data_IF_243721302062
#
_entry.id   IF_243721302062
#
_cell.length_a   1.000
_cell.length_b   1.000
_cell.length_c   1.000
_cell.angle_alpha   90.00
_cell.angle_beta   90.00
_cell.angle_gamma   90.00
#
_symmetry.space_group_name_H-M   'P 1'
#
loop_
_entity.id
_entity.type
_entity.pdbx_description
1 polymer ?
#
# COMPACT_ATOMS: atom_id res chain seq x y z
N UNK A 1 16.09 7.58 63.68
CA UNK A 1 14.88 8.35 63.84
C UNK A 1 15.47 9.89 64.22
N UNK A 2 14.65 10.34 62.84
CA UNK A 2 15.14 11.61 62.82
C UNK A 2 13.59 12.60 62.61
N UNK A 3 13.69 13.39 63.80
CA UNK A 3 12.09 14.16 63.92
C UNK A 3 11.69 15.21 62.90
N UNK A 4 10.55 15.68 62.70
CA UNK A 4 9.75 16.34 61.83
C UNK A 4 10.43 17.70 61.17
N UNK A 5 10.12 17.89 60.37
CA UNK A 5 10.48 19.20 59.55
C UNK A 5 8.81 19.91 59.49
N UNK A 6 8.64 20.52 60.79
CA UNK A 6 7.41 21.38 61.01
C UNK A 6 7.75 22.81 61.21
N UNK A 7 8.10 23.52 60.15
CA UNK A 7 8.36 24.61 60.64
C UNK A 7 9.05 25.34 59.45
N UNK A 8 7.71 25.50 58.59
CA UNK A 8 7.31 26.95 57.57
C UNK A 8 6.18 27.76 57.14
N UNK A 9 5.97 28.18 57.98
CA UNK A 9 4.09 29.03 58.22
C UNK A 9 4.44 30.16 57.17
N UNK A 10 3.98 30.70 56.15
CA UNK A 10 3.09 32.03 56.15
C UNK A 10 3.89 32.99 55.85
N UNK A 11 3.79 33.28 54.58
CA UNK A 11 4.28 34.81 54.11
C UNK A 11 3.43 35.00 52.52
N UNK A 12 2.81 35.12 52.70
CA UNK A 12 1.88 36.31 51.28
C UNK A 12 2.85 38.02 51.72
N UNK A 13 2.84 38.13 50.41
CA UNK A 13 3.40 39.43 50.60
C UNK A 13 3.33 39.85 48.61
N UNK A 14 1.93 40.25 48.16
CA UNK A 14 1.67 39.89 46.59
C UNK A 14 2.70 41.50 46.08
N UNK A 15 2.39 40.85 44.50
CA UNK A 15 2.82 41.89 43.19
C UNK A 15 2.50 41.18 41.87
N UNK A 16 1.49 42.08 41.47
CA UNK A 16 0.84 41.11 39.95
C UNK A 16 0.15 40.23 39.41
N UNK A 17 -0.97 41.38 39.50
CA UNK A 17 -2.47 40.35 39.43
C UNK A 17 -2.60 40.38 37.62
N UNK A 18 -1.75 39.06 36.86
CA UNK A 18 -3.14 38.42 36.24
C UNK A 18 -2.94 36.68 37.12
N UNK A 19 -3.72 36.74 38.12
CA UNK A 19 -3.91 35.44 38.67
C UNK A 19 -4.44 34.37 37.74
N UNK A 20 -3.55 33.14 37.83
CA UNK A 20 -3.99 32.20 37.06
C UNK A 20 -5.24 31.76 37.20
N UNK A 21 -6.35 32.38 35.77
CA UNK A 21 -7.73 32.12 36.12
C UNK A 21 -8.64 30.91 36.31
N UNK A 22 -7.32 29.73 36.25
CA UNK A 22 -7.26 28.05 36.74
C UNK A 22 -6.83 27.89 37.33
N UNK A 23 -7.90 27.72 38.56
CA UNK A 23 -7.78 26.97 39.96
C UNK A 23 -6.86 25.48 39.21
N UNK A 24 -5.71 25.08 40.34
CA UNK A 24 -5.24 23.76 40.08
C UNK A 24 -6.20 23.00 40.27
N UNK A 25 -6.42 21.69 39.57
CA UNK A 25 -7.15 20.52 39.58
C UNK A 25 -6.60 19.84 40.57
N UNK A 26 -7.44 19.30 41.65
CA UNK A 26 -6.71 18.62 42.70
C UNK A 26 -7.18 17.43 41.94
N UNK A 27 -5.61 16.94 41.76
CA UNK A 27 -5.06 15.71 41.25
C UNK A 27 -5.25 14.70 42.30
N UNK A 28 -5.34 14.97 43.59
CA UNK A 28 -5.04 14.09 44.83
C UNK A 28 -6.86 13.14 45.23
N UNK A 29 -7.80 14.25 45.32
CA UNK A 29 -8.51 13.69 45.47
C UNK A 29 -10.11 14.32 44.71
N UNK A 30 -9.93 15.02 43.63
CA UNK A 30 -11.01 15.08 42.81
C UNK A 30 -10.65 13.69 42.10
N UNK A 31 -12.39 13.25 41.30
CA UNK A 31 -12.44 12.64 40.45
C UNK A 31 -12.04 12.89 39.51
N UNK A 32 -11.26 11.63 38.71
CA UNK A 32 -10.60 12.60 37.53
C UNK A 32 -10.73 13.02 36.04
N UNK A 33 -11.43 13.94 36.69
CA UNK A 33 -12.05 14.99 35.65
C UNK A 33 -10.87 15.88 34.77
N UNK A 34 -9.80 15.69 35.03
CA UNK A 34 -8.93 17.17 34.81
C UNK A 34 -7.78 16.79 33.53
N UNK A 35 -8.21 15.27 33.01
CA UNK A 35 -7.78 14.42 32.34
C UNK A 35 -8.96 13.49 31.24
N UNK A 36 -8.36 13.06 30.16
CA UNK A 36 -8.93 12.51 28.66
C UNK A 36 -9.60 10.99 30.23
N UNK A 37 -10.68 10.93 30.69
CA UNK A 37 -11.05 10.12 31.46
C UNK A 37 -11.55 8.86 30.01
N UNK A 38 -11.21 7.81 30.21
CA UNK A 38 -11.05 6.37 29.20
C UNK A 38 -12.26 5.65 29.90
N UNK A 39 -13.57 6.10 29.25
CA UNK A 39 -14.78 5.44 30.14
C UNK A 39 -14.95 3.98 29.30
N UNK A 40 -14.43 4.08 27.82
CA UNK A 40 -14.13 2.68 27.27
C UNK A 40 -12.68 2.10 26.74
N UNK A 41 -12.58 0.86 27.25
CA UNK A 41 -11.65 0.24 26.41
C UNK A 41 -11.72 -0.44 24.68
N UNK A 42 -10.64 0.51 24.37
CA UNK A 42 -10.64 0.46 22.86
C UNK A 42 -10.03 -1.19 22.88
N UNK A 43 -11.26 -1.78 21.99
CA UNK A 43 -11.51 -3.43 21.33
C UNK A 43 -10.56 -3.35 19.99
N UNK A 44 -9.22 -3.85 20.01
CA UNK A 44 -8.57 -4.47 18.50
C UNK A 44 -9.07 -5.62 18.19
N UNK A 45 -10.05 -4.61 16.77
CA UNK A 45 -10.14 -5.69 15.78
C UNK A 45 -9.06 -5.17 14.65
N UNK A 46 -8.97 -6.77 14.46
CA UNK A 46 -8.13 -7.16 12.69
C UNK A 46 -8.87 -7.18 11.57
N UNK A 47 -9.01 -5.81 11.04
CA UNK A 47 -10.12 -5.25 9.70
C UNK A 47 -8.66 -5.49 8.75
N UNK A 48 -8.99 -6.06 8.04
CA UNK A 48 -8.50 -6.30 6.51
C UNK A 48 -8.50 -4.64 6.08
N UNK A 49 -7.21 -3.94 5.61
CA UNK A 49 -7.33 -2.33 4.95
C UNK A 49 -8.57 -2.69 3.53
N UNK A 50 -9.13 -1.69 3.86
CA UNK A 50 -10.34 -1.50 2.56
C UNK A 50 -9.50 -2.02 0.95
N UNK A 51 -8.48 -1.05 0.96
CA UNK A 51 -7.98 -0.84 -0.49
C UNK A 51 -7.49 -2.64 -0.65
N UNK A 52 -7.05 -3.52 0.12
CA UNK A 52 -6.69 -4.62 -0.03
C UNK A 52 -7.91 -5.66 0.00
N UNK A 53 -9.32 -5.13 0.51
CA UNK A 53 -10.32 -5.84 0.48
C UNK A 53 -10.87 -5.96 -1.04
N UNK A 54 -10.76 -4.79 -1.18
CA UNK A 54 -11.36 -4.25 -2.90
C UNK A 54 -10.55 -4.27 -3.44
N UNK A 55 -9.27 -4.83 -3.80
CA UNK A 55 -8.47 -5.66 -5.16
C UNK A 55 -8.75 -6.67 -5.48
N UNK A 56 -9.48 -7.10 -6.67
CA UNK A 56 -9.91 -8.52 -7.11
C UNK A 56 -8.61 -9.63 -7.26
N UNK A 57 -7.27 -9.23 -7.23
CA UNK A 57 -5.90 -9.53 -7.83
C UNK A 57 -5.32 -9.96 -6.27
N UNK A 58 -6.60 -9.65 -4.88
CA UNK A 58 -6.05 -9.88 -3.81
C UNK A 58 -4.67 -9.26 -3.15
N UNK A 59 -4.35 -8.40 -3.71
CA UNK A 59 -2.30 -7.75 -3.54
C UNK A 59 -2.66 -7.18 -2.15
N UNK A 60 -1.75 -7.42 -1.39
CA UNK A 60 -1.29 -7.19 -0.31
C UNK A 60 -0.87 -5.49 -0.17
N UNK A 61 -1.79 -4.58 -0.57
CA UNK A 61 -1.27 -3.07 -1.04
C UNK A 61 -0.62 -2.51 -0.18
N UNK A 62 -1.36 -2.38 1.45
CA UNK A 62 -0.54 -1.90 2.23
C UNK A 62 0.65 -2.69 2.70
N UNK A 63 1.25 -3.39 2.54
CA UNK A 63 2.72 -4.16 2.30
C UNK A 63 3.34 -3.49 1.23
N UNK A 64 2.95 -3.72 0.58
CA UNK A 64 4.06 -2.99 -0.79
C UNK A 64 4.44 -1.53 -0.52
N UNK A 65 3.21 -0.89 -0.37
CA UNK A 65 3.33 0.67 -0.86
C UNK A 65 4.03 0.86 0.76
N UNK A 66 4.33 -0.07 1.71
CA UNK A 66 5.14 0.29 3.04
C UNK A 66 6.55 0.06 2.53
N UNK A 67 6.82 -0.55 2.06
CA UNK A 67 8.23 -0.61 0.83
C UNK A 67 8.56 -0.07 0.22
N UNK A 68 7.45 0.60 -0.55
CA UNK A 68 7.64 1.36 -1.47
C UNK A 68 8.06 3.01 -0.54
N UNK A 69 7.33 3.29 0.07
CA UNK A 69 7.64 4.45 1.45
C UNK A 69 8.99 4.62 1.83
N UNK A 70 9.26 3.19 2.07
CA UNK A 70 10.47 3.40 2.48
C UNK A 70 11.95 3.05 1.94
N UNK A 71 11.41 3.32 0.11
CA UNK A 71 12.51 3.33 -0.81
C UNK A 71 13.10 1.80 -1.27
N UNK A 72 12.03 0.59 -0.93
CA UNK A 72 12.53 -0.43 -0.86
C UNK A 72 11.68 -1.09 -2.68
N UNK A 73 12.03 -0.79 -3.64
CA UNK A 73 11.32 -0.77 -4.44
C UNK A 73 11.08 -2.17 -4.97
N UNK A 74 12.36 -2.49 -5.09
CA UNK A 74 12.26 -3.83 -5.57
C UNK A 74 11.69 -4.62 -4.33
N UNK A 75 11.64 -4.82 -3.53
CA UNK A 75 10.92 -5.85 -2.65
C UNK A 75 9.49 -5.28 -2.75
N UNK A 76 9.00 -3.98 -2.56
CA UNK A 76 7.69 -3.35 -2.29
C UNK A 76 7.36 -4.31 -4.05
N UNK A 77 8.42 -4.27 -5.38
CA UNK A 77 7.60 -4.99 -6.78
C UNK A 77 7.19 -6.44 -6.51
N UNK A 78 8.39 -6.89 -5.70
CA UNK A 78 8.27 -8.75 -5.42
C UNK A 78 7.30 -9.17 -4.39
N UNK A 79 6.86 -8.07 -3.61
CA UNK A 79 5.89 -8.76 -3.11
C UNK A 79 4.33 -8.29 -4.02
N UNK A 80 4.20 -7.25 -4.85
CA UNK A 80 3.22 -6.85 -5.48
C UNK A 80 3.18 -7.76 -6.73
N UNK A 81 4.01 -8.47 -7.53
CA UNK A 81 3.88 -9.41 -8.01
C UNK A 81 3.71 -10.96 -8.12
N UNK A 82 3.62 -11.56 -6.37
CA UNK A 82 3.13 -12.63 -6.27
C UNK A 82 1.56 -12.59 -6.70
N UNK A 83 1.08 -11.40 -6.71
CA UNK A 83 -0.58 -11.48 -6.58
C UNK A 83 -0.91 -11.01 -8.18
N UNK A 84 -0.01 -10.61 -8.47
CA UNK A 84 -0.19 -9.87 -9.70
C UNK A 84 1.26 -9.78 -11.14
N UNK A 85 1.33 -10.37 -11.98
CA UNK A 85 2.75 -10.66 -12.43
C UNK A 85 2.37 -9.48 -13.47
N UNK A 86 1.40 -8.65 -13.73
CA UNK A 86 1.02 -7.48 -14.94
C UNK A 86 1.61 -6.41 -14.41
N UNK A 87 2.01 -5.98 -13.21
CA UNK A 87 2.39 -4.70 -12.34
C UNK A 87 2.23 -3.53 -13.68
N UNK A 88 2.96 -3.16 -14.12
CA UNK A 88 3.40 -2.40 -15.43
C UNK A 88 2.14 -2.11 -16.07
N UNK A 89 1.27 -3.40 -16.46
CA UNK A 89 -0.15 -2.86 -17.28
C UNK A 89 -1.04 -2.69 -16.77
N UNK A 90 -1.15 -3.34 -15.35
CA UNK A 90 -2.66 -3.18 -14.82
C UNK A 90 -2.66 -1.47 -14.06
N UNK A 91 -1.28 -1.22 -13.60
CA UNK A 91 -1.13 0.24 -13.39
C UNK A 91 -1.58 1.43 -14.26
N UNK A 92 -1.89 0.75 -15.70
CA UNK A 92 -2.39 1.85 -16.78
C UNK A 92 -4.12 1.55 -16.85
N UNK A 93 -4.30 0.36 -16.91
CA UNK A 93 -5.72 -0.37 -17.30
C UNK A 93 -6.59 -0.60 -16.40
N UNK A 94 -6.14 -0.99 -15.20
CA UNK A 94 -6.94 -1.41 -14.04
C UNK A 94 -8.12 -0.33 -13.27
N UNK A 95 -9.01 -0.21 -13.27
CA UNK A 95 -10.02 0.47 -12.88
C UNK A 95 -10.32 0.69 -11.49
N UNK A 96 -8.62 0.47 -10.42
CA UNK A 96 -8.65 1.23 -9.44
C UNK A 96 -9.77 1.22 -8.28
N UNK A 97 -10.41 0.08 -8.11
CA UNK A 97 -11.50 -0.09 -7.27
C UNK A 97 -11.22 0.40 -5.43
N UNK A 98 -9.63 -0.40 -5.24
CA UNK A 98 -8.93 -0.13 -4.11
C UNK A 98 -8.48 1.13 -3.68
N UNK A 99 -9.02 2.63 -4.66
CA UNK A 99 -8.81 3.92 -4.80
C UNK A 99 -9.82 4.30 -4.30
N UNK A 100 -11.11 3.85 -4.70
CA UNK A 100 -12.46 4.36 -4.63
C UNK A 100 -13.35 3.77 -3.23
N UNK A 101 -12.78 2.88 -2.08
CA UNK A 101 -12.20 2.61 -0.72
C UNK A 101 -11.37 3.27 0.07
N UNK A 102 -10.73 3.90 -0.56
CA UNK A 102 -9.44 4.12 0.30
C UNK A 102 -9.66 5.22 1.89
N UNK A 103 -9.26 4.77 2.43
CA UNK A 103 -9.74 5.46 4.01
C UNK A 103 -9.28 7.22 3.94
N UNK A 104 -7.91 7.06 3.35
CA UNK A 104 -7.56 8.41 2.90
C UNK A 104 -8.28 9.49 2.30
N UNK A 105 -9.04 8.74 1.46
CA UNK A 105 -10.77 9.89 0.86
C UNK A 105 -10.91 10.68 1.64
N UNK A 106 -11.05 10.39 2.73
CA UNK A 106 -12.04 11.53 3.34
C UNK A 106 -11.24 11.86 4.41
N UNK A 107 -9.58 12.11 4.25
CA UNK A 107 -9.13 13.43 5.03
C UNK A 107 -8.59 14.00 4.05
N UNK A 108 -7.93 14.00 2.77
CA UNK A 108 -7.54 14.28 1.94
C UNK A 108 -7.93 13.87 0.44
N UNK A 109 -7.25 12.93 -0.09
CA UNK A 109 -7.26 12.51 -1.43
C UNK A 109 -6.88 10.84 -1.04
N UNK A 110 -7.67 9.96 -2.31
CA UNK A 110 -7.29 8.27 -1.99
C UNK A 110 -5.38 8.82 -2.48
N UNK A 111 -5.12 7.32 -1.80
CA UNK A 111 -3.62 7.25 -2.89
C UNK A 111 -3.97 6.83 -3.90
N UNK A 112 -2.80 7.24 -4.65
CA UNK A 112 -2.95 6.49 -6.42
C UNK A 112 -2.00 5.46 -6.57
N UNK A 113 -2.63 4.57 -5.69
CA UNK A 113 -2.44 2.96 -5.65
C UNK A 113 -1.88 2.69 -6.97
N UNK A 114 -2.82 2.77 -8.34
CA UNK A 114 -2.62 2.23 -9.54
C UNK A 114 -0.99 2.92 -10.23
N UNK A 115 -1.10 4.46 -10.14
CA UNK A 115 0.28 5.06 -10.57
C UNK A 115 1.55 4.73 -9.54
N UNK A 116 1.29 4.41 -8.62
CA UNK A 116 2.44 3.57 -7.75
C UNK A 116 2.57 2.07 -8.38
N UNK A 117 1.88 1.20 -8.71
CA UNK A 117 1.85 0.19 -9.06
C UNK A 117 2.40 0.19 -10.73
N UNK A 118 2.07 1.17 -11.26
CA UNK A 118 2.63 1.66 -12.83
C UNK A 118 4.39 2.27 -12.28
N UNK A 119 4.58 2.45 -11.47
CA UNK A 119 5.47 2.83 -11.29
C UNK A 119 6.54 1.65 -10.76
N UNK A 120 6.40 0.97 -9.80
CA UNK A 120 7.39 -0.23 -9.77
C UNK A 120 7.43 -1.02 -10.91
N UNK A 121 6.42 -1.24 -11.71
CA UNK A 121 6.55 -2.34 -12.66
C UNK A 121 6.67 -1.21 -14.00
N UNK A 122 7.14 -0.27 -14.28
CA UNK A 122 7.94 0.33 -15.13
C UNK A 122 9.58 0.36 -14.12
N UNK A 123 9.78 0.58 -13.32
CA UNK A 123 11.42 0.59 -12.83
C UNK A 123 11.72 -0.89 -13.05
N UNK A 124 11.17 -2.04 -12.57
CA UNK A 124 10.89 -3.22 -12.78
C UNK A 124 11.68 -3.82 -14.21
N UNK A 125 11.59 -3.12 -14.92
CA UNK A 125 11.20 -3.10 -16.68
C UNK A 125 12.45 -2.45 -16.62
N UNK A 126 13.16 -1.47 -16.08
CA UNK A 126 14.03 -0.41 -16.49
C UNK A 126 15.55 -0.86 -15.56
N UNK A 127 15.39 -1.35 -14.44
CA UNK A 127 16.48 -2.69 -13.72
C UNK A 127 16.42 -3.73 -14.28
N UNK A 128 15.88 -4.38 -15.09
CA UNK A 128 15.83 -5.66 -15.07
C UNK A 128 15.17 -6.48 -14.11
N UNK A 129 14.50 -6.28 -13.38
CA UNK A 129 14.56 -7.60 -12.10
C UNK A 129 13.56 -8.54 -12.97
N UNK A 130 13.82 -9.61 -12.27
CA UNK A 130 13.41 -10.90 -13.25
C UNK A 130 12.46 -11.51 -11.73
N UNK A 131 11.50 -12.33 -12.18
CA UNK A 131 10.32 -13.26 -11.23
C UNK A 131 11.29 -14.16 -10.83
N UNK A 132 11.05 -14.70 -9.57
CA UNK A 132 12.11 -15.82 -9.00
C UNK A 132 11.28 -17.26 -9.95
N UNK A 133 12.82 -18.13 -10.45
CA UNK A 133 12.36 -19.48 -11.45
C UNK A 133 11.94 -20.43 -10.29
N UNK A 134 11.71 -21.21 -10.36
CA UNK A 134 10.92 -22.69 -9.69
C UNK A 134 12.23 -23.23 -9.36
N UNK A 135 12.38 -23.65 -7.62
CA UNK A 135 13.65 -24.57 -7.39
C UNK A 135 13.55 -25.76 -8.46
N UNK A 136 12.52 -26.33 -8.58
CA UNK A 136 12.00 -27.69 -8.99
C UNK A 136 11.62 -27.85 -10.21
N UNK A 137 11.96 -29.13 -10.92
CA UNK A 137 10.57 -29.25 -12.03
C UNK A 137 9.96 -30.51 -11.89
N UNK A 138 8.27 -29.92 -11.68
CA UNK A 138 7.40 -31.02 -11.41
C UNK A 138 7.71 -32.49 -12.30
N UNK A 139 8.80 -32.32 -13.80
CA UNK A 139 8.33 -33.26 -15.18
C UNK A 139 7.06 -33.16 -15.64
N UNK A 140 6.16 -32.38 -15.38
CA UNK A 140 4.99 -32.25 -16.00
C UNK A 140 4.87 -31.19 -17.45
N UNK A 141 4.21 -31.35 -18.42
CA UNK A 141 4.37 -30.55 -19.73
C UNK A 141 2.88 -29.82 -19.25
N UNK A 142 3.03 -28.25 -19.61
CA UNK A 142 1.60 -27.50 -19.78
C UNK A 142 1.33 -27.04 -21.15
N UNK A 143 0.86 -27.07 -21.89
CA UNK A 143 0.18 -26.37 -23.12
C UNK A 143 -0.88 -25.38 -22.69
N UNK A 144 -0.17 -24.04 -22.79
CA UNK A 144 -0.77 -23.35 -23.01
C UNK A 144 -1.18 -22.32 -24.20
N UNK A 145 -2.18 -22.33 -25.17
CA UNK A 145 -3.02 -22.11 -26.28
C UNK A 145 -3.37 -20.55 -26.06
N UNK A 146 -3.09 -19.76 -26.49
CA UNK A 146 -3.60 -17.94 -27.01
C UNK A 146 -2.52 -17.22 -26.08
N UNK A 147 -2.35 -15.85 -26.19
CA UNK A 147 -1.41 -15.41 -25.60
C UNK A 147 -1.88 -13.99 -24.94
N UNK A 148 -3.50 -13.81 -24.68
CA UNK A 148 -4.00 -13.03 -23.97
C UNK A 148 -3.24 -12.89 -22.22
N UNK A 149 -3.84 -11.77 -21.80
CA UNK A 149 -3.23 -11.13 -20.45
C UNK A 149 -3.53 -12.08 -19.24
N UNK A 150 -5.00 -12.60 -19.87
CA UNK A 150 -5.67 -13.67 -18.77
C UNK A 150 -4.75 -14.96 -18.35
N UNK A 151 -4.26 -15.22 -19.64
CA UNK A 151 -3.56 -16.83 -19.92
C UNK A 151 -2.10 -16.61 -19.41
N UNK A 152 -1.26 -15.36 -19.40
CA UNK A 152 -0.13 -15.26 -18.83
C UNK A 152 0.26 -15.23 -17.34
N UNK A 153 -1.23 -14.93 -16.81
CA UNK A 153 -1.19 -15.00 -15.46
C UNK A 153 -1.11 -16.87 -14.98
N UNK A 154 -1.64 -17.62 -16.05
CA UNK A 154 -1.55 -18.96 -15.67
C UNK A 154 0.02 -19.59 -16.15
N UNK A 155 1.13 -18.74 -16.59
CA UNK A 155 2.20 -18.67 -17.27
C UNK A 155 2.83 -18.58 -15.46
N UNK A 156 2.39 -18.29 -14.44
CA UNK A 156 2.35 -18.88 -13.25
C UNK A 156 2.16 -20.28 -12.81
N UNK A 157 1.93 -20.81 -13.81
CA UNK A 157 2.39 -22.57 -14.00
C UNK A 157 3.92 -22.56 -13.93
N UNK A 158 4.29 -21.99 -14.54
CA UNK A 158 5.90 -22.08 -14.74
C UNK A 158 6.39 -22.24 -13.47
N UNK A 159 5.88 -21.07 -12.79
CA UNK A 159 6.50 -21.11 -11.01
C UNK A 159 5.99 -22.26 -10.06
N UNK A 160 5.16 -23.06 -10.57
CA UNK A 160 4.98 -24.64 -10.09
C UNK A 160 5.42 -25.61 -11.35
N UNK A 161 6.97 -25.23 -11.67
CA UNK A 161 7.71 -26.02 -11.96
C UNK A 161 7.49 -26.79 -12.92
N UNK A 162 6.74 -26.88 -14.08
CA UNK A 162 6.02 -27.01 -14.97
C UNK A 162 6.71 -26.48 -16.52
N UNK A 163 6.84 -27.60 -17.56
CA UNK A 163 7.52 -27.18 -18.79
C UNK A 163 6.47 -26.78 -19.58
N UNK A 164 6.31 -25.46 -19.63
CA UNK A 164 5.39 -24.75 -20.41
C UNK A 164 4.88 -24.15 -21.87
N UNK A 165 4.91 -25.18 -22.70
CA UNK A 165 5.03 -24.64 -24.14
C UNK A 165 3.62 -23.85 -24.63
N UNK A 166 4.27 -22.44 -25.07
CA UNK A 166 2.89 -21.63 -25.17
C UNK A 166 2.59 -22.38 -27.12
N UNK A 167 1.34 -21.83 -27.65
CA UNK A 167 1.29 -22.07 -28.90
C UNK A 167 0.55 -21.21 -29.44
N UNK A 168 0.42 -20.21 -29.80
CA UNK A 168 0.28 -18.60 -30.64
C UNK A 168 -0.65 -19.86 -31.59
N UNK A 169 -2.08 -19.26 -31.01
CA UNK A 169 -2.77 -18.87 -32.51
C UNK A 169 -3.61 -17.28 -32.97
N UNK A 170 -2.76 -16.53 -33.19
CA UNK A 170 -3.43 -15.18 -34.42
C UNK A 170 -2.03 -14.88 -34.45
N UNK A 171 -2.21 -14.22 -36.22
CA UNK A 171 -1.53 -13.29 -36.25
C UNK A 171 -1.82 -11.64 -35.47
N UNK A 172 -0.59 -10.49 -35.57
CA UNK A 172 -1.04 -9.87 -34.92
C UNK A 172 -2.33 -8.68 -35.75
N UNK A 173 -3.38 -8.35 -34.88
CA UNK A 173 -4.15 -7.59 -35.85
C UNK A 173 -3.46 -6.43 -36.58
N UNK A 174 -3.74 -6.38 -38.02
CA UNK A 174 -3.23 -5.17 -38.83
C UNK A 174 -4.16 -4.12 -38.78
N UNK A 175 -3.89 -3.86 -37.02
CA UNK A 175 -3.74 -2.40 -36.98
C UNK A 175 -3.20 -1.41 -38.37
N UNK A 176 -4.43 -0.83 -39.55
CA UNK A 176 -4.09 -0.46 -40.33
C UNK A 176 -3.44 1.06 -39.91
N UNK A 177 -2.48 1.30 -39.84
CA UNK A 177 -1.11 2.23 -39.52
C UNK A 177 -1.46 2.90 -41.03
N UNK A 178 -2.28 4.37 -40.90
CA UNK A 178 -2.68 5.15 -41.95
C UNK A 178 -1.24 5.99 -41.83
N UNK A 179 -0.18 5.63 -42.12
CA UNK A 179 0.51 6.79 -43.00
C UNK A 179 -0.13 7.76 -43.84
N UNK A 180 -0.56 9.23 -43.28
CA UNK A 180 -0.27 10.04 -44.10
C UNK A 180 1.07 10.32 -44.51
N UNK A 181 0.88 10.14 -46.12
CA UNK A 181 2.50 10.59 -46.98
C UNK A 181 2.21 12.01 -46.95
N UNK A 182 3.12 12.87 -46.20
CA UNK A 182 3.11 14.17 -46.75
C UNK A 182 3.71 13.98 -48.18
N UNK A 183 3.17 14.55 -48.82
CA UNK A 183 3.67 14.77 -50.60
C UNK A 183 4.46 15.83 -50.49
N UNK A 184 5.56 16.24 -51.00
CA UNK A 184 6.36 17.20 -50.91
C UNK A 184 5.93 18.54 -52.16
N UNK A 185 5.96 19.65 -52.04
CA UNK A 185 5.74 21.02 -53.37
C UNK A 185 6.16 20.69 -54.01
N UNK A 186 5.22 20.36 -55.07
CA UNK A 186 6.02 20.41 -56.74
C UNK A 186 5.95 22.28 -56.89
#
# INVERSE_FOLDING_TARGET
>A
MPRSISQVTSEQRGGGGYGDVTALPDLLHGHARAGPERDRRPIYVDLLPPCNDACPAGENIQAWLAHTKAGRHEQAWRGLVKDNPFAAIHGRVCYHPCESVCNRAHLDAAVAIHAVERFLGDTARDQGWEFESPRQSTGKRILVVGAGPRRRSASSLRFASSSARVIGAAPPPRFALHRRQNKPPG
#
